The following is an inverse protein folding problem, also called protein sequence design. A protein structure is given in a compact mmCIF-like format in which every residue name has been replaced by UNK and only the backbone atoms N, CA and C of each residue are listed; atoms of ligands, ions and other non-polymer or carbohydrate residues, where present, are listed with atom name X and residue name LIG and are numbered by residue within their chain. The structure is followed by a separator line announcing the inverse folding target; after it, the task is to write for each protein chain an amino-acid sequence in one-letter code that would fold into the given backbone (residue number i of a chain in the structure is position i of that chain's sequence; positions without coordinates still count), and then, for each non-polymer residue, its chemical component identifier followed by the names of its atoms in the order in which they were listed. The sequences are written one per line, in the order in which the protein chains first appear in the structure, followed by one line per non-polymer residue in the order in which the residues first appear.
data_IF_443603732004
#
_entry.id   IF_443603732004
#
_cell.length_a   1.000
_cell.length_b   1.000
_cell.length_c   1.000
_cell.angle_alpha   90.00
_cell.angle_beta   90.00
_cell.angle_gamma   90.00
#
_symmetry.space_group_name_H-M   'P 1'
#
loop_
_entity.id
_entity.type
_entity.pdbx_description
1 polymer ?
#
# COMPACT_ATOMS: atom_id res chain seq x y z
N UNK A 1 -2.94 -22.13 -26.76
CA UNK A 1 -1.80 -22.37 -25.35
C UNK A 1 -2.34 -21.51 -24.24
N UNK A 2 -3.10 -22.36 -23.27
CA UNK A 2 -3.86 -21.68 -21.93
C UNK A 2 -2.99 -21.20 -21.38
N UNK A 3 -2.45 -20.18 -21.13
CA UNK A 3 -1.57 -19.91 -20.54
C UNK A 3 -1.96 -19.85 -18.60
N UNK A 4 -1.91 -21.24 -18.38
CA UNK A 4 -2.61 -20.98 -16.47
C UNK A 4 -1.95 -20.09 -15.74
N UNK A 5 -2.53 -18.61 -15.57
CA UNK A 5 -2.06 -17.86 -14.87
C UNK A 5 -2.27 -18.27 -13.11
N UNK A 6 -0.83 -18.60 -12.68
CA UNK A 6 -0.85 -18.35 -11.37
C UNK A 6 -1.03 -17.42 -10.06
N UNK A 7 -2.59 -18.01 -9.57
CA UNK A 7 -2.81 -17.05 -8.72
C UNK A 7 -1.80 -16.41 -7.67
N UNK A 8 -1.11 -15.60 -7.95
CA UNK A 8 -0.26 -14.64 -6.90
C UNK A 8 -1.32 -14.86 -5.70
N UNK A 9 -0.90 -14.90 -4.63
CA UNK A 9 -1.28 -14.32 -3.32
C UNK A 9 -1.58 -12.77 -3.47
N UNK A 10 -2.46 -12.25 -2.54
CA UNK A 10 -3.14 -10.62 -2.99
C UNK A 10 -1.40 -10.00 -2.65
N UNK A 11 -0.81 -10.95 -1.54
CA UNK A 11 0.47 -10.21 -0.84
C UNK A 11 1.39 -10.12 -1.36
N UNK A 12 2.01 -10.99 -2.44
CA UNK A 12 2.41 -11.25 -3.65
C UNK A 12 2.67 -9.80 -4.22
N UNK A 13 1.40 -9.78 -4.99
CA UNK A 13 1.06 -8.87 -5.86
C UNK A 13 1.57 -7.26 -5.03
N UNK A 14 1.40 -7.09 -3.81
CA UNK A 14 1.43 -5.94 -3.12
C UNK A 14 3.16 -5.66 -3.03
N UNK A 15 3.93 -6.96 -3.18
CA UNK A 15 5.60 -7.12 -2.73
C UNK A 15 6.02 -6.34 -3.97
N UNK A 16 5.58 -6.28 -4.89
CA UNK A 16 6.49 -5.04 -6.45
C UNK A 16 5.88 -3.77 -6.10
N UNK A 17 4.51 -3.34 -5.93
CA UNK A 17 3.76 -2.29 -5.40
C UNK A 17 4.65 -1.37 -4.16
N UNK A 18 5.10 -2.44 -3.37
CA UNK A 18 6.16 -1.80 -2.20
C UNK A 18 7.98 -1.55 -2.57
N UNK A 19 7.99 -2.38 -3.57
CA UNK A 19 9.52 -2.13 -3.81
C UNK A 19 9.52 -1.27 -5.05
N UNK A 20 8.45 -0.77 -5.49
CA UNK A 20 8.74 0.57 -6.11
C UNK A 20 8.31 1.45 -5.32
N UNK A 21 7.41 1.94 -4.18
CA UNK A 21 7.53 3.02 -2.87
C UNK A 21 8.21 3.03 -2.25
N UNK A 22 9.36 2.03 -1.59
CA UNK A 22 10.09 1.80 -0.66
C UNK A 22 11.36 1.50 -1.20
N UNK A 23 12.23 1.84 0.07
CA UNK A 23 13.68 1.43 -0.25
C UNK A 23 14.02 0.40 1.23
N UNK A 24 14.94 -0.46 1.09
CA UNK A 24 15.02 -1.11 2.03
C UNK A 24 14.86 -1.24 3.30
N UNK A 25 15.27 -0.11 3.57
CA UNK A 25 15.77 0.63 5.13
C UNK A 25 14.14 1.47 5.51
N UNK A 26 13.56 1.55 4.43
CA UNK A 26 12.88 2.43 5.06
C UNK A 26 11.44 1.14 6.08
N UNK A 27 10.86 1.82 7.23
CA UNK A 27 9.20 1.18 7.36
C UNK A 27 7.92 1.77 7.14
N UNK A 28 7.10 0.44 7.04
CA UNK A 28 5.96 0.86 6.51
C UNK A 28 4.81 0.19 7.49
N UNK A 29 4.16 1.69 7.98
CA UNK A 29 3.07 1.54 8.83
C UNK A 29 1.80 0.69 8.36
N UNK A 30 1.20 -0.56 8.67
CA UNK A 30 -0.31 -0.85 8.69
C UNK A 30 -1.12 -0.76 9.24
N UNK A 31 -1.69 0.04 9.14
CA UNK A 31 -3.18 0.51 9.81
C UNK A 31 -4.57 -0.57 9.34
N UNK A 32 -4.96 -0.95 10.21
CA UNK A 32 -6.12 -1.76 10.27
C UNK A 32 -7.59 -1.17 10.90
N UNK A 33 -8.45 -0.87 10.29
CA UNK A 33 -9.65 -0.27 10.66
C UNK A 33 -10.68 -1.54 10.23
N UNK A 34 -11.90 -1.41 11.45
CA UNK A 34 -13.25 -2.39 11.71
C UNK A 34 -14.45 -0.97 11.55
N UNK A 35 -15.14 -1.55 10.82
CA UNK A 35 -15.97 -0.28 10.51
C UNK A 35 -17.12 0.17 11.69
N UNK A 36 -17.05 -1.13 12.70
CA UNK A 36 -18.05 -0.68 13.66
C UNK A 36 -17.17 -0.12 15.08
N UNK A 37 -16.43 0.65 14.47
CA UNK A 37 -15.49 1.32 15.52
C UNK A 37 -14.54 0.52 16.59
N UNK A 38 -14.10 -0.61 16.24
CA UNK A 38 -12.97 -1.45 16.85
C UNK A 38 -12.20 -0.67 17.23
N UNK A 39 -11.03 -1.73 18.37
CA UNK A 39 -9.62 -0.84 18.14
C UNK A 39 -8.73 -1.38 16.74
N UNK A 40 -8.16 -0.02 16.62
CA UNK A 40 -7.08 0.00 15.22
C UNK A 40 -6.38 -0.95 15.71
N UNK A 41 -5.53 -1.70 14.52
CA UNK A 41 -4.84 -3.12 14.98
C UNK A 41 -3.82 -2.31 13.93
N UNK A 42 -2.30 -2.23 14.29
CA UNK A 42 -0.85 -1.92 13.61
C UNK A 42 -0.27 -3.02 13.02
N UNK A 43 0.18 -3.08 12.23
CA UNK A 43 1.42 -3.86 11.59
C UNK A 43 2.33 -3.56 11.32
N UNK A 44 4.28 -4.00 11.69
CA UNK A 44 4.88 -2.47 10.79
C UNK A 44 6.24 -3.75 10.38
N UNK A 45 6.65 -3.67 9.15
CA UNK A 45 7.49 -4.40 8.37
C UNK A 45 8.70 -3.22 7.97
N UNK A 46 9.69 -3.71 7.65
CA UNK A 46 10.94 -2.87 7.18
C UNK A 46 10.56 -3.67 5.76
N UNK A 47 10.96 -2.55 4.48
CA UNK A 47 10.66 -3.21 3.45
C UNK A 47 11.39 -3.95 2.52
N UNK A 48 12.98 -4.04 2.86
CA UNK A 48 13.88 -4.72 2.87
C UNK A 48 13.78 -6.20 3.49
N UNK A 49 12.68 -6.18 4.07
CA UNK A 49 12.54 -7.58 5.26
C UNK A 49 11.07 -8.68 4.45
N UNK A 50 11.34 -9.51 4.87
CA UNK A 50 10.42 -10.77 4.80
C UNK A 50 8.98 -10.36 5.20
N UNK A 51 8.24 -10.05 4.25
CA UNK A 51 6.86 -9.55 4.24
C UNK A 51 5.64 -10.31 4.65
N UNK A 52 6.46 -12.07 4.27
CA UNK A 52 5.31 -12.67 5.01
C UNK A 52 4.47 -12.15 6.31
N UNK A 53 5.82 -11.94 7.45
CA UNK A 53 5.66 -12.18 8.08
C UNK A 53 4.60 -11.11 8.88
N UNK A 54 4.68 -10.43 7.81
CA UNK A 54 3.11 -8.94 8.27
C UNK A 54 2.11 -9.43 7.56
N UNK A 55 2.02 -10.29 6.32
CA UNK A 55 1.08 -10.71 5.50
C UNK A 55 -0.33 -12.14 6.52
N UNK A 56 0.43 -13.17 7.04
CA UNK A 56 -0.46 -13.92 7.64
C UNK A 56 -1.49 -12.82 8.68
N UNK A 57 -0.73 -11.45 9.50
CA UNK A 57 -1.68 -10.88 10.49
C UNK A 57 -2.73 -10.27 9.70
N UNK A 58 -1.99 -10.09 8.49
CA UNK A 58 -2.75 -9.04 7.36
C UNK A 58 -4.28 -9.54 6.71
N UNK A 59 -4.01 -10.94 6.73
CA UNK A 59 -5.21 -11.66 6.12
C UNK A 59 -5.98 -12.60 7.61
N UNK A 60 -5.35 -12.76 8.71
CA UNK A 60 -6.31 -12.81 9.44
C UNK A 60 -6.93 -11.50 9.91
N UNK A 61 -6.96 -10.00 9.84
CA UNK A 61 -7.53 -9.12 10.06
C UNK A 61 -8.40 -8.71 9.07
N UNK A 62 -7.94 -9.29 7.90
CA UNK A 62 -9.03 -9.34 6.71
C UNK A 62 -10.14 -9.91 6.63
N UNK A 63 -9.91 -11.03 7.17
CA UNK A 63 -10.66 -12.39 7.17
C UNK A 63 -11.83 -12.10 8.81
N UNK A 64 -11.23 -11.18 9.24
CA UNK A 64 -11.95 -10.72 10.86
C UNK A 64 -12.67 -9.45 10.24
N UNK A 65 -12.88 -9.36 9.13
CA UNK A 65 -13.73 -8.06 8.40
C UNK A 65 -12.90 -6.39 8.89
N UNK A 66 -11.71 -6.27 9.07
CA UNK A 66 -10.97 -5.09 8.69
C UNK A 66 -10.44 -4.79 7.45
N UNK A 67 -10.83 -3.27 7.34
CA UNK A 67 -10.09 -2.68 5.92
C UNK A 67 -8.67 -2.58 6.57
N UNK A 68 -7.63 -2.61 5.20
CA UNK A 68 -6.25 -2.51 5.58
C UNK A 68 -5.94 -1.58 4.98
N UNK A 69 -5.10 -0.30 5.91
CA UNK A 69 -4.26 0.64 5.23
C UNK A 69 -2.94 0.48 4.88
N UNK A 70 -2.05 0.87 4.31
CA UNK A 70 -0.51 1.37 4.42
C UNK A 70 0.18 2.64 4.41
N UNK A 71 0.63 3.18 5.20
CA UNK A 71 1.02 4.53 5.25
C UNK A 71 1.91 4.77 3.98
N UNK A 72 1.00 5.57 2.78
CA UNK A 72 1.99 6.18 2.00
C UNK A 72 3.43 6.64 1.81
N UNK A 73 4.14 6.76 2.90
CA UNK A 73 5.50 7.33 2.98
C UNK A 73 6.21 6.64 3.70
N UNK A 74 7.11 6.24 3.74
CA UNK A 74 8.41 5.45 4.53
C UNK A 74 8.37 6.09 5.99
N UNK A 75 8.47 5.44 7.02
CA UNK A 75 8.52 6.10 8.60
C UNK A 75 10.08 5.91 8.82
N UNK A 76 10.45 6.77 9.62
CA UNK A 76 11.81 6.40 10.53
C UNK A 76 12.25 5.21 11.26
N UNK A 77 10.64 4.56 11.89
CA UNK A 77 11.37 3.41 12.58
C UNK A 77 9.38 3.31 12.67
N UNK A 78 9.81 1.76 13.40
CA UNK A 78 9.08 1.25 14.12
C UNK A 78 7.88 1.92 15.22
N UNK A 79 6.27 1.79 15.38
CA UNK A 79 6.08 2.30 16.05
C UNK A 79 5.62 4.46 15.35
N UNK A 80 6.76 4.93 15.04
CA UNK A 80 6.61 6.35 14.88
C UNK A 80 5.20 6.25 14.40
N UNK A 81 4.34 6.98 14.47
CA UNK A 81 3.15 7.04 14.12
C UNK A 81 3.15 8.26 13.90
N UNK A 82 3.58 9.36 13.80
CA UNK A 82 3.03 10.58 14.29
C UNK A 82 3.75 11.70 13.02
N UNK A 83 3.57 12.73 12.47
CA UNK A 83 4.00 13.53 11.16
C UNK A 83 5.48 13.84 11.29
N UNK A 84 6.27 13.83 12.50
CA UNK A 84 7.51 14.31 12.88
C UNK A 84 8.30 12.63 12.34
N UNK A 85 7.57 11.51 12.08
CA UNK A 85 8.21 10.20 12.30
C UNK A 85 8.17 10.18 10.23
N UNK A 86 7.39 10.25 9.96
CA UNK A 86 7.50 10.91 8.31
C UNK A 86 8.99 10.80 8.21
N UNK A 87 9.56 9.95 7.63
CA UNK A 87 11.32 10.22 6.62
C UNK A 87 11.09 11.17 6.18
N UNK A 88 10.55 10.44 4.83
CA UNK A 88 10.60 11.77 3.94
C UNK A 88 8.97 11.48 2.74
N UNK A 89 8.54 12.13 2.55
CA UNK A 89 7.43 12.46 1.63
C UNK A 89 8.35 12.22 0.02
N UNK A 90 7.78 10.53 -0.52
CA UNK A 90 8.48 10.47 -1.63
C UNK A 90 7.06 10.22 -2.77
N UNK A 91 6.28 10.11 -2.46
CA UNK A 91 5.06 9.37 -3.29
C UNK A 91 4.00 10.42 -2.88
N UNK A 92 3.62 10.94 -4.56
CA UNK A 92 2.17 12.01 -4.66
C UNK A 92 1.09 10.52 -4.99
N UNK A 93 -0.10 10.66 -4.34
CA UNK A 93 -1.22 10.20 -4.67
C UNK A 93 -2.32 10.81 -5.20
N UNK A 94 -2.67 10.59 -6.17
CA UNK A 94 -4.16 11.38 -6.70
C UNK A 94 -5.06 9.81 -6.42
N UNK A 95 -5.98 10.00 -5.45
CA UNK A 95 -7.09 9.69 -5.87
C UNK A 95 -8.21 10.03 -6.82
N UNK A 96 -9.10 8.86 -7.47
CA UNK A 96 -9.63 9.33 -8.67
C UNK A 96 -10.86 8.26 -8.75
N UNK A 97 -11.78 9.49 -8.58
CA UNK A 97 -13.27 7.91 -8.58
C UNK A 97 -14.25 8.22 -9.83
N UNK A 98 -14.77 7.50 -10.25
CA UNK A 98 -15.64 7.53 -11.32
C UNK A 98 -15.09 7.43 -12.55
N UNK A 99 -13.74 7.12 -13.27
CA UNK A 99 -13.09 7.62 -13.77
C UNK A 99 -11.69 6.91 -14.76
N UNK A 100 -11.95 6.58 -15.52
CA UNK A 100 -10.68 5.63 -16.46
C UNK A 100 -9.29 6.63 -16.41
N UNK A 101 -8.40 5.51 -16.17
CA UNK A 101 -6.80 5.63 -16.10
C UNK A 101 -7.09 6.75 -17.98
N UNK A 102 -7.27 5.82 -18.97
CA UNK A 102 -7.46 6.50 -20.19
C UNK A 102 -8.00 7.68 -20.52
N UNK A 103 -8.96 7.73 -19.32
CA UNK A 103 -10.07 9.38 -19.91
C UNK A 103 -8.90 10.67 -19.02
N UNK A 104 -8.84 9.74 -18.01
CA UNK A 104 -7.91 11.11 -17.32
C UNK A 104 -6.41 11.31 -17.44
N UNK A 105 -5.81 10.48 -18.35
CA UNK A 105 -4.28 10.43 -18.11
C UNK A 105 -3.71 11.85 -19.17
N UNK A 106 -4.55 12.28 -19.91
CA UNK A 106 -3.98 13.85 -20.93
C UNK A 106 -4.02 14.79 -19.40
N UNK A 107 -4.81 14.91 -18.79
CA UNK A 107 -5.02 15.65 -17.92
C UNK A 107 -4.11 15.72 -16.99
N UNK A 108 -3.81 14.94 -16.39
CA UNK A 108 -2.65 14.23 -15.26
C UNK A 108 -1.49 14.74 -16.00
N UNK A 109 -0.91 14.66 -16.65
CA UNK A 109 0.46 14.13 -17.50
C UNK A 109 0.53 15.68 -17.89
N UNK A 110 -0.33 16.62 -17.89
CA UNK A 110 -0.27 17.94 -18.38
C UNK A 110 0.59 18.60 -17.13
N UNK A 111 0.41 18.61 -15.39
CA UNK A 111 0.01 19.00 -14.12
C UNK A 111 1.04 18.01 -13.81
N UNK A 112 1.58 17.20 -13.58
CA UNK A 112 1.70 15.88 -12.89
C UNK A 112 2.61 14.98 -13.84
N UNK A 113 3.79 14.47 -13.47
CA UNK A 113 4.78 13.09 -13.90
C UNK A 113 4.00 11.82 -14.38
N UNK A 114 4.25 10.97 -15.33
CA UNK A 114 3.57 9.64 -15.60
C UNK A 114 3.56 9.38 -14.17
N UNK A 115 2.59 8.20 -13.83
CA UNK A 115 2.45 7.68 -12.43
C UNK A 115 3.26 6.72 -12.54
N UNK A 116 4.19 6.46 -11.67
CA UNK A 116 5.17 5.26 -11.52
C UNK A 116 4.11 3.65 -11.57
N UNK A 117 3.34 3.65 -11.28
CA UNK A 117 1.85 2.87 -10.54
C UNK A 117 0.39 3.37 -10.22
N UNK A 118 -0.47 2.51 -11.31
CA UNK A 118 -2.09 2.69 -11.60
C UNK A 118 -2.54 1.83 -10.28
N UNK A 119 -3.08 1.71 -9.59
CA UNK A 119 -3.89 0.70 -8.58
C UNK A 119 -5.43 1.13 -8.88
N UNK A 120 -6.51 0.05 -9.27
CA UNK A 120 -7.57 0.27 -9.67
C UNK A 120 -8.68 -0.78 -8.26
N UNK A 121 -9.41 -0.40 -7.87
CA UNK A 121 -10.01 -1.10 -6.58
C UNK A 121 -11.65 -0.84 -7.73
N UNK A 122 -11.98 -1.84 -7.36
CA UNK A 122 -13.16 -2.09 -8.65
C UNK A 122 -14.66 -0.94 -8.38
#
# INVERSE_FOLDING_TARGET
MTTTQESLQPIDACADLFAMLFEPGDWIEFRCHIENGGKIQKAWVQAGTDMSSVAAKLDRWNDAGYSIYFGANPRKASGGSKTVDVQLARCHFVDIENITWDEIRSDITDVLPMPTAVVSSG
#
